data_IF_380500954016
#
_entry.id   IF_380500954016
#
_cell.length_a   1.000
_cell.length_b   1.000
_cell.length_c   1.000
_cell.angle_alpha   90.00
_cell.angle_beta   90.00
_cell.angle_gamma   90.00
#
_symmetry.space_group_name_H-M   'P 1'
#
loop_
_entity.id
_entity.type
_entity.pdbx_description
1 polymer ?
#
# COMPACT_ATOMS: atom_id res chain seq x y z
N UNK A 1 22.05 -25.59 9.00
CA UNK A 1 21.30 -26.57 7.46
C UNK A 1 22.20 -27.37 6.07
N UNK A 2 22.15 -28.25 5.83
CA UNK A 2 22.38 -28.57 5.05
C UNK A 2 21.95 -27.61 3.93
N UNK A 3 23.13 -27.83 2.24
CA UNK A 3 23.21 -27.44 1.62
C UNK A 3 22.00 -27.52 0.69
N UNK A 4 21.50 -28.73 0.44
CA UNK A 4 20.25 -29.15 -0.27
C UNK A 4 19.06 -28.18 0.47
N UNK A 5 19.22 -28.11 1.89
CA UNK A 5 18.23 -27.54 2.63
C UNK A 5 17.54 -25.59 2.09
N UNK A 6 19.01 -25.10 1.75
CA UNK A 6 19.57 -24.12 1.24
C UNK A 6 18.63 -23.82 -0.30
N UNK A 7 19.09 -24.76 -0.78
CA UNK A 7 18.65 -24.80 -2.34
C UNK A 7 16.94 -24.93 -2.47
N UNK A 8 16.71 -25.96 -1.53
CA UNK A 8 15.15 -26.08 -1.46
C UNK A 8 14.45 -24.84 -0.95
N UNK A 9 14.70 -24.02 -0.25
CA UNK A 9 14.39 -22.82 0.64
C UNK A 9 14.02 -21.62 -0.64
N UNK A 10 15.56 -21.37 -1.90
CA UNK A 10 15.28 -20.79 -2.42
C UNK A 10 14.21 -20.81 -3.35
N UNK A 11 13.31 -22.06 -3.50
CA UNK A 11 12.41 -22.29 -4.39
C UNK A 11 10.91 -22.29 -3.36
N UNK A 12 11.27 -22.08 -2.00
CA UNK A 12 9.89 -21.84 -1.57
C UNK A 12 8.70 -20.91 -1.61
N UNK A 13 7.67 -20.96 -2.37
CA UNK A 13 6.66 -20.02 -2.57
C UNK A 13 6.17 -19.43 -1.68
N UNK A 14 6.45 -18.36 -1.62
CA UNK A 14 5.68 -17.64 -0.70
C UNK A 14 4.13 -17.12 -0.47
N UNK A 15 2.76 -17.28 -0.62
CA UNK A 15 1.83 -17.65 -1.34
C UNK A 15 0.83 -16.41 -0.26
N UNK A 16 0.63 -14.99 -0.45
CA UNK A 16 -0.47 -14.63 0.31
C UNK A 16 -1.88 -14.83 0.49
N UNK A 17 -2.40 -14.76 1.51
CA UNK A 17 -4.14 -15.45 1.69
C UNK A 17 -4.60 -14.86 0.70
N UNK A 18 -5.81 -15.43 0.36
CA UNK A 18 -6.72 -15.64 -0.60
C UNK A 18 -7.71 -14.12 -0.84
N UNK A 19 -7.61 -13.67 0.85
CA UNK A 19 -8.37 -12.75 0.67
C UNK A 19 -7.27 -11.27 0.78
N UNK A 20 -6.23 -11.07 0.86
CA UNK A 20 -5.14 -10.48 0.41
C UNK A 20 -5.20 -10.07 -0.65
N UNK A 21 -4.90 -11.41 -1.51
CA UNK A 21 -5.06 -11.59 -3.50
C UNK A 21 -6.52 -10.84 -3.90
N UNK A 22 -7.11 -11.08 -3.66
CA UNK A 22 -8.88 -10.17 -3.57
C UNK A 22 -8.67 -8.96 -3.30
N UNK A 23 -8.34 -8.28 -2.14
CA UNK A 23 -8.23 -7.26 -2.02
C UNK A 23 -7.44 -5.97 -3.27
N UNK A 24 -6.11 -6.75 -3.78
CA UNK A 24 -5.50 -6.20 -4.13
C UNK A 24 -5.77 -6.18 -5.85
N UNK A 25 -6.51 -7.16 -6.68
CA UNK A 25 -7.47 -7.01 -7.68
C UNK A 25 -7.83 -6.04 -7.63
N UNK A 26 -8.73 -6.29 -6.46
CA UNK A 26 -9.75 -5.33 -6.34
C UNK A 26 -9.36 -3.18 -6.51
N UNK A 27 -8.20 -3.26 -5.37
CA UNK A 27 -7.49 -2.18 -5.85
C UNK A 27 -6.90 -1.80 -7.05
N UNK A 28 -6.51 -2.47 -7.78
CA UNK A 28 -5.99 -2.43 -9.24
C UNK A 28 -7.01 -2.07 -10.18
N UNK A 29 -7.85 -3.13 -9.92
CA UNK A 29 -9.32 -2.66 -10.78
C UNK A 29 -9.70 -0.99 -10.51
N UNK A 30 -10.19 -0.59 -9.48
CA UNK A 30 -10.55 0.57 -9.04
C UNK A 30 -9.32 1.58 -9.35
N UNK A 31 -8.33 1.28 -9.15
CA UNK A 31 -7.57 2.56 -9.95
C UNK A 31 -7.52 2.63 -11.43
N UNK A 32 -7.30 1.14 -12.11
CA UNK A 32 -7.82 1.50 -13.56
C UNK A 32 -8.72 2.06 -14.25
N UNK A 33 -9.98 2.11 -13.50
CA UNK A 33 -11.56 2.42 -13.77
C UNK A 33 -11.40 3.69 -13.78
N UNK A 34 -10.93 4.60 -12.20
CA UNK A 34 -10.73 5.85 -11.79
C UNK A 34 -9.75 6.55 -13.01
N UNK A 35 -8.68 6.03 -13.68
CA UNK A 35 -7.85 6.48 -14.46
C UNK A 35 -8.46 6.99 -15.68
N UNK A 36 -8.99 5.63 -16.15
CA UNK A 36 -9.98 5.80 -17.50
C UNK A 36 -11.05 6.92 -17.58
N UNK A 37 -11.89 7.79 -16.58
CA UNK A 37 -12.20 8.86 -16.18
C UNK A 37 -11.91 9.72 -15.12
N UNK A 38 -10.69 10.00 -14.97
CA UNK A 38 -10.58 11.37 -14.04
C UNK A 38 -9.71 12.05 -15.13
N UNK A 39 -9.59 12.09 -16.38
CA UNK A 39 -9.27 13.53 -17.60
C UNK A 39 -7.88 14.12 -16.50
N UNK A 40 -7.96 15.22 -16.49
CA UNK A 40 -6.50 15.92 -15.92
C UNK A 40 -6.06 15.81 -14.90
N UNK A 41 -7.20 15.26 -14.19
CA UNK A 41 -6.94 14.73 -12.55
C UNK A 41 -5.77 14.05 -12.32
N UNK A 42 -5.37 14.47 -10.99
CA UNK A 42 -3.80 13.55 -10.75
C UNK A 42 -4.34 12.02 -10.09
N UNK A 43 -3.91 11.27 -10.65
CA UNK A 43 -4.59 9.78 -9.73
C UNK A 43 -3.35 9.03 -9.16
N UNK A 44 -2.91 9.24 -7.90
CA UNK A 44 -2.13 8.13 -7.47
C UNK A 44 -2.84 7.13 -6.60
N UNK A 45 -1.72 6.06 -6.41
CA UNK A 45 -2.14 4.41 -5.41
C UNK A 45 -0.98 4.40 -4.68
N UNK A 46 -1.55 4.06 -3.29
CA UNK A 46 -0.49 3.69 -2.46
C UNK A 46 0.43 4.84 -1.96
N UNK A 47 -0.21 6.29 -1.67
CA UNK A 47 0.70 6.87 -1.14
C UNK A 47 1.09 6.69 -0.03
N UNK A 48 2.36 6.63 0.74
CA UNK A 48 2.68 6.40 2.24
C UNK A 48 2.87 7.80 2.76
N UNK A 49 2.60 7.98 3.98
CA UNK A 49 2.94 9.39 4.73
C UNK A 49 3.40 8.49 5.76
N UNK A 50 4.26 9.52 6.40
CA UNK A 50 4.93 9.13 7.93
C UNK A 50 4.19 9.97 8.88
N UNK A 51 4.20 8.75 10.34
CA UNK A 51 3.22 9.34 10.84
C UNK A 51 3.70 9.34 12.38
N UNK A 52 4.43 11.12 12.30
CA UNK A 52 5.07 11.55 13.42
C UNK A 52 4.80 11.62 14.86
N UNK A 53 3.56 11.02 15.61
CA UNK A 53 3.04 10.49 16.58
C UNK A 53 2.59 9.61 16.76
N UNK A 54 1.84 8.54 15.77
CA UNK A 54 2.46 6.85 16.06
C UNK A 54 3.41 6.19 15.74
N UNK A 55 4.53 6.88 14.99
CA UNK A 55 5.57 6.29 13.95
C UNK A 55 4.90 5.08 13.01
N UNK A 56 6.28 4.58 11.93
CA UNK A 56 5.41 4.60 10.94
C UNK A 56 5.20 5.31 9.77
N UNK A 57 4.45 4.41 8.88
CA UNK A 57 4.03 5.09 7.83
C UNK A 57 2.61 4.66 7.52
N UNK A 58 2.07 5.55 7.16
CA UNK A 58 -0.01 5.25 6.94
C UNK A 58 -0.23 5.45 5.17
N UNK A 59 -0.43 4.55 4.69
CA UNK A 59 -0.77 4.21 3.52
C UNK A 59 -2.19 4.98 3.05
N UNK A 60 -2.65 6.00 1.81
CA UNK A 60 -3.78 6.13 1.81
C UNK A 60 -3.33 5.28 0.27
N UNK A 61 -5.20 4.32 -0.01
CA UNK A 61 -5.18 3.44 -0.77
C UNK A 61 -5.42 4.20 -2.13
N UNK A 62 -5.86 5.51 -2.57
CA UNK A 62 -5.92 6.10 -3.80
C UNK A 62 -6.11 7.63 -3.54
N UNK A 63 -5.28 8.50 -4.29
CA UNK A 63 -5.48 10.33 -3.94
C UNK A 63 -6.05 10.49 -5.45
N UNK A 64 -6.83 11.22 -5.33
CA UNK A 64 -7.25 12.02 -6.66
C UNK A 64 -7.35 13.37 -6.29
N UNK A 65 -6.69 14.25 -7.18
CA UNK A 65 -6.13 15.50 -7.13
C UNK A 65 -6.45 16.09 -8.18
N UNK A 66 -7.33 17.37 -7.81
CA UNK A 66 -7.52 18.64 -8.98
C UNK A 66 -6.86 19.99 -8.49
N UNK A 67 -6.99 21.14 -9.12
CA UNK A 67 -6.68 22.37 -9.03
C UNK A 67 -7.90 22.88 -7.93
N UNK A 68 -9.32 22.17 -7.65
CA UNK A 68 -9.60 22.39 -6.60
C UNK A 68 -10.21 22.08 -4.86
N UNK A 69 -10.01 20.35 -5.49
CA UNK A 69 -10.11 19.35 -3.98
C UNK A 69 -9.12 18.03 -4.23
N UNK A 70 -9.02 17.67 -3.04
CA UNK A 70 -8.40 16.33 -2.60
C UNK A 70 -9.54 15.19 -2.44
N UNK A 71 -9.51 14.03 -3.42
CA UNK A 71 -10.40 13.09 -2.50
C UNK A 71 -9.29 12.28 -2.12
N UNK A 72 -9.27 12.01 -0.81
CA UNK A 72 -8.70 10.25 -0.04
C UNK A 72 -9.54 9.33 -0.04
N UNK A 73 -9.22 8.38 -0.99
CA UNK A 73 -9.85 7.13 -0.96
C UNK A 73 -9.39 5.99 -0.36
N UNK A 74 -10.41 5.60 0.71
CA UNK A 74 -10.38 4.29 1.24
C UNK A 74 -11.32 3.46 0.83
N UNK A 75 -10.45 2.07 0.14
CA UNK A 75 -11.32 0.74 -0.66
C UNK A 75 -11.26 -0.09 0.56
N UNK A 76 -12.33 -1.02 0.69
CA UNK A 76 -12.43 -1.91 1.11
C UNK A 76 -13.07 -2.83 0.53
N UNK A 77 -12.63 -4.04 0.34
CA UNK A 77 -13.16 -5.11 -0.27
C UNK A 77 -13.82 -6.59 0.50
N UNK A 78 -14.95 -5.44 1.17
CA UNK A 78 -15.50 -6.48 2.53
C UNK A 78 -16.58 -7.03 1.90
N UNK A 79 -17.04 -8.80 2.73
CA UNK A 79 -18.53 -9.25 2.06
C UNK A 79 -19.66 -9.39 3.24
N UNK A 80 -20.35 -9.38 3.14
CA UNK A 80 -21.67 -9.91 4.06
C UNK A 80 -22.30 -8.53 4.40
N UNK A 81 -22.63 -8.14 6.00
CA UNK A 81 -22.81 -6.47 5.86
C UNK A 81 -21.62 -5.52 6.89
N UNK A 82 -22.02 -3.84 6.80
CA UNK A 82 -21.91 -3.77 8.12
C UNK A 82 -22.77 -2.39 8.60
N UNK A 83 -22.48 -2.35 9.38
CA UNK A 83 -22.91 -1.46 10.33
C UNK A 83 -22.34 -0.12 11.22
N UNK A 84 -21.99 1.19 11.51
CA UNK A 84 -21.32 1.97 12.46
C UNK A 84 -22.01 2.25 13.71
N UNK A 85 -21.14 1.83 14.77
CA UNK A 85 -21.56 1.67 15.90
C UNK A 85 -21.60 3.63 16.11
N UNK A 86 -22.00 3.87 17.31
CA UNK A 86 -21.91 5.47 17.86
C UNK A 86 -20.93 6.29 18.46
N UNK A 87 -20.01 5.09 18.37
CA UNK A 87 -18.33 5.42 18.67
C UNK A 87 -17.56 5.66 17.03
N UNK A 88 -18.34 5.59 15.79
CA UNK A 88 -17.53 5.82 14.48
C UNK A 88 -17.04 4.59 14.06
N UNK A 89 -17.39 3.28 14.81
CA UNK A 89 -16.74 1.94 14.76
C UNK A 89 -17.43 1.09 13.26
N UNK A 90 -16.50 0.60 12.75
CA UNK A 90 -17.22 -0.40 11.38
C UNK A 90 -17.41 -1.48 11.87
N UNK A 91 -18.69 -2.13 12.31
CA UNK A 91 -19.13 -3.21 12.50
C UNK A 91 -19.55 -4.58 11.76
N UNK A 92 -18.46 -5.59 10.98
CA UNK A 92 -19.07 -6.43 10.16
C UNK A 92 -19.42 -7.51 10.28
N UNK A 93 -20.44 -7.81 9.96
CA UNK A 93 -20.69 -9.22 10.10
C UNK A 93 -20.54 -9.78 8.75
N UNK A 94 -19.48 -11.21 8.43
CA UNK A 94 -19.24 -11.46 7.56
C UNK A 94 -20.10 -12.96 6.74
N UNK A 95 -20.08 -13.42 5.83
CA UNK A 95 -21.00 -14.41 5.06
C UNK A 95 -20.84 -15.55 5.84
N UNK A 96 -19.51 -15.78 5.91
CA UNK A 96 -19.31 -17.02 7.51
C UNK A 96 -19.70 -17.26 8.35
N UNK A 97 -20.73 -16.10 9.16
CA UNK A 97 -20.89 -15.89 10.16
C UNK A 97 -19.91 -15.05 11.24
N UNK A 98 -18.57 -14.56 10.72
CA UNK A 98 -17.28 -14.34 11.28
C UNK A 98 -17.98 -12.78 11.85
N UNK A 99 -18.18 -11.99 12.82
CA UNK A 99 -18.01 -10.77 13.15
C UNK A 99 -16.70 -10.05 13.49
N UNK A 100 -16.64 -8.69 12.86
CA UNK A 100 -14.86 -8.09 13.04
C UNK A 100 -15.38 -6.49 13.67
N UNK A 101 -14.85 -6.00 14.37
CA UNK A 101 -15.16 -4.82 15.05
C UNK A 101 -14.13 -4.21 14.18
N UNK A 102 -13.91 -3.20 13.19
CA UNK A 102 -12.90 -2.25 12.79
C UNK A 102 -13.01 -0.95 13.20
N UNK A 103 -11.35 -0.40 13.72
CA UNK A 103 -11.33 0.98 13.60
C UNK A 103 -11.99 1.95 12.85
N UNK A 104 -12.49 3.15 13.42
CA UNK A 104 -12.82 4.46 12.83
C UNK A 104 -12.06 4.51 11.54
N UNK A 105 -12.41 4.11 10.63
CA UNK A 105 -11.92 4.06 9.20
C UNK A 105 -12.10 5.48 8.57
N UNK A 106 -12.96 5.94 8.92
CA UNK A 106 -13.28 8.01 8.50
C UNK A 106 -12.38 8.48 9.38
N UNK A 107 -11.96 9.11 10.43
CA UNK A 107 -10.90 9.14 11.10
C UNK A 107 -9.73 8.65 10.54
N UNK A 108 -9.17 7.42 10.72
CA UNK A 108 -8.15 7.20 10.17
C UNK A 108 -8.05 7.84 8.69
N UNK A 109 -9.14 7.97 8.09
CA UNK A 109 -8.41 8.47 6.80
C UNK A 109 -8.52 9.96 6.45
N UNK A 110 -9.33 10.68 7.73
CA UNK A 110 -9.36 11.98 7.74
C UNK A 110 -7.79 12.61 8.03
N UNK A 111 -7.30 11.64 9.55
CA UNK A 111 -5.73 12.24 9.74
C UNK A 111 -5.12 11.65 8.80
N UNK A 112 -5.04 10.71 7.88
CA UNK A 112 -3.83 10.65 6.47
C UNK A 112 -3.74 12.00 5.94
N UNK A 113 -5.23 12.44 5.05
CA UNK A 113 -5.77 13.57 4.34
C UNK A 113 -4.70 14.36 5.30
N UNK A 114 -5.07 15.27 6.24
CA UNK A 114 -4.54 16.02 7.48
C UNK A 114 -2.92 16.31 7.41
N UNK A 115 -2.57 14.99 7.38
CA UNK A 115 -0.91 14.51 7.40
C UNK A 115 -0.55 15.00 5.94
N UNK A 116 -1.07 14.60 5.14
CA UNK A 116 -0.73 15.23 3.72
C UNK A 116 -0.99 16.75 3.46
N UNK A 117 -1.91 17.02 3.68
CA UNK A 117 -2.03 18.50 3.46
C UNK A 117 -0.77 19.29 4.47
N UNK A 118 -0.68 19.10 5.87
CA UNK A 118 0.09 20.00 6.93
C UNK A 118 1.92 19.76 5.79
N UNK A 119 2.26 18.35 5.61
CA UNK A 119 3.12 18.11 4.46
C UNK A 119 3.55 19.02 3.67
N UNK A 120 2.59 19.06 2.90
CA UNK A 120 2.26 20.03 1.91
C UNK A 120 2.50 21.54 2.26
N UNK A 121 1.70 22.22 3.00
CA UNK A 121 1.70 23.19 3.76
C UNK A 121 3.57 23.59 4.26
N UNK A 122 3.96 22.65 5.08
CA UNK A 122 4.95 22.56 5.43
C UNK A 122 6.37 22.73 4.15
N UNK A 123 6.29 22.45 3.09
CA UNK A 123 7.51 22.00 2.31
C UNK A 123 7.27 23.30 0.93
N UNK A 124 5.65 23.63 0.75
CA UNK A 124 5.42 24.80 -0.51
C UNK A 124 5.06 26.04 0.33
N UNK A 125 4.64 26.21 1.84
CA UNK A 125 4.17 27.28 2.22
C UNK A 125 2.64 27.61 1.89
N UNK A 126 2.27 26.27 1.23
CA UNK A 126 0.79 26.89 0.52
C UNK A 126 -0.21 25.90 1.27
N UNK A 127 -1.32 26.42 1.73
CA UNK A 127 -2.45 25.46 1.33
C UNK A 127 -3.00 24.48 0.60
N UNK A 128 -3.39 23.24 1.03
CA UNK A 128 -3.73 22.16 0.04
C UNK A 128 -5.27 22.56 -0.37
N UNK A 129 -5.39 22.55 -1.84
CA UNK A 129 -7.12 22.64 -1.90
C UNK A 129 -8.43 21.82 -0.74
N UNK A 130 -9.27 21.81 -0.54
CA UNK A 130 -10.20 20.97 0.60
C UNK A 130 -9.82 19.68 0.45
N UNK A 131 -9.92 18.82 0.88
CA UNK A 131 -9.57 17.50 1.20
C UNK A 131 -11.04 17.09 1.59
N UNK A 132 -11.14 15.84 0.61
CA UNK A 132 -12.56 15.18 1.34
C UNK A 132 -12.59 13.62 1.32
N UNK A 133 -12.81 12.54 2.58
CA UNK A 133 -12.30 11.57 2.40
C UNK A 133 -13.62 10.62 1.54
N UNK A 134 -13.26 9.87 0.73
CA UNK A 134 -14.49 8.99 -0.13
C UNK A 134 -14.18 7.40 0.88
N UNK A 135 -15.51 6.23 1.15
CA UNK A 135 -14.78 5.19 1.38
C UNK A 135 -15.41 4.46 0.05
N UNK A 136 -14.78 3.27 -0.47
CA UNK A 136 -15.50 2.54 -1.61
C UNK A 136 -15.50 1.23 -1.38
N UNK A 137 -16.47 0.55 -1.53
CA UNK A 137 -16.70 -0.61 -1.25
C UNK A 137 -16.73 -1.52 -2.45
N UNK A 138 -15.46 -2.41 -2.80
CA UNK A 138 -15.87 -2.82 -3.76
C UNK A 138 -16.68 -4.15 -4.22
N UNK A 139 -17.27 -4.75 -3.05
CA UNK A 139 -17.79 -5.81 -3.26
C UNK A 139 -19.31 -5.97 -3.62
N UNK A 140 -19.69 -6.26 -4.67
CA UNK A 140 -20.99 -6.04 -4.83
C UNK A 140 -22.11 -6.84 -4.06
N UNK A 141 -21.43 -7.84 -3.14
CA UNK A 141 -22.32 -8.77 -2.48
C UNK A 141 -22.40 -7.91 -0.84
N UNK A 142 -21.81 -6.96 -0.86
CA UNK A 142 -21.74 -6.53 0.91
C UNK A 142 -23.13 -5.45 1.22
N UNK A 143 -23.62 -5.42 1.82
CA UNK A 143 -24.90 -4.85 2.56
C UNK A 143 -24.43 -3.90 3.35
N UNK A 144 -24.66 -2.44 3.10
CA UNK A 144 -24.39 -1.19 4.05
C UNK A 144 -25.81 -0.08 3.69
N UNK A 145 -25.97 0.36 5.01
CA UNK A 145 -27.03 1.97 5.11
C UNK A 145 -26.14 3.00 4.41
N UNK A 146 -26.63 3.77 3.74
CA UNK A 146 -25.97 5.01 3.83
C UNK A 146 -25.23 5.54 4.76
N UNK A 147 -24.07 6.19 4.76
CA UNK A 147 -23.33 6.78 6.10
C UNK A 147 -24.56 8.06 6.38
N UNK A 148 -24.11 8.17 8.19
CA UNK A 148 -24.57 9.62 8.32
C UNK A 148 -23.93 10.97 7.83
N UNK A 149 -25.04 11.81 7.66
CA UNK A 149 -24.83 12.88 7.23
C UNK A 149 -23.38 13.56 7.43
N UNK A 150 -23.62 13.27 8.68
CA UNK A 150 -22.69 14.26 9.70
C UNK A 150 -21.16 13.09 9.94
N UNK A 151 -20.87 12.26 9.05
CA UNK A 151 -19.69 11.37 9.12
C UNK A 151 -18.36 11.81 8.96
N UNK A 152 -18.31 12.96 7.93
CA UNK A 152 -17.40 13.35 7.42
C UNK A 152 -16.64 12.90 5.98
N UNK A 153 -17.43 11.79 5.71
CA UNK A 153 -16.87 10.96 4.44
C UNK A 153 -18.13 10.60 3.90
N UNK A 154 -17.79 10.41 2.46
CA UNK A 154 -19.05 9.80 1.65
C UNK A 154 -18.64 8.41 1.06
N UNK A 155 -19.68 7.61 0.72
CA UNK A 155 -19.49 6.27 0.43
C UNK A 155 -20.14 5.44 -0.59
N UNK A 156 -19.06 4.60 -1.67
CA UNK A 156 -19.62 4.75 -2.66
C UNK A 156 -19.82 3.27 -2.94
N UNK A 157 -20.91 2.49 -3.62
CA UNK A 157 -19.98 1.34 -4.21
C UNK A 157 -18.76 1.38 -5.57
N UNK A 158 -18.36 1.06 -5.96
CA UNK A 158 -17.62 0.96 -7.32
C UNK A 158 -17.87 1.60 -8.17
N UNK A 159 -19.44 1.58 -9.06
CA UNK A 159 -20.04 2.14 -9.89
C UNK A 159 -20.31 3.19 -9.62
N UNK A 160 -20.90 3.14 -8.52
CA UNK A 160 -21.01 4.93 -7.69
C UNK A 160 -19.66 5.90 -8.19
N UNK A 161 -18.88 5.35 -7.42
CA UNK A 161 -17.76 6.26 -7.24
C UNK A 161 -17.38 6.34 -8.51
N UNK A 162 -17.21 5.35 -9.60
CA UNK A 162 -16.57 5.75 -10.33
C UNK A 162 -17.31 6.97 -11.35
N UNK A 163 -18.68 6.76 -11.76
CA UNK A 163 -19.49 7.67 -11.73
C UNK A 163 -19.46 9.48 -11.08
N UNK A 164 -19.55 9.53 -9.44
CA UNK A 164 -18.91 10.50 -8.95
C UNK A 164 -17.50 11.77 -9.93
N UNK A 165 -16.67 10.20 -9.64
CA UNK A 165 -15.37 10.53 -10.54
C UNK A 165 -15.46 11.67 -12.07
N UNK A 166 -16.43 10.55 -12.74
CA UNK A 166 -16.66 11.27 -14.06
C UNK A 166 -17.52 12.49 -14.02
N UNK A 167 -18.13 13.27 -12.88
CA UNK A 167 -19.06 14.09 -13.19
C UNK A 167 -17.96 15.06 -12.26
N UNK A 168 -16.92 14.82 -11.61
CA UNK A 168 -16.23 15.54 -10.77
C UNK A 168 -15.63 16.93 -11.94
N UNK A 169 -14.84 17.72 -11.79
CA UNK A 169 -13.86 18.70 -12.04
C UNK A 169 -12.46 18.00 -11.99
N UNK A 170 -12.25 18.55 -13.36
CA UNK A 170 -11.28 17.64 -13.73
C UNK A 170 -9.53 17.77 -14.11
N UNK A 171 -10.02 19.76 -13.76
CA UNK A 171 -8.42 20.54 -14.36
C UNK A 171 -7.83 19.83 -13.23
N UNK A 172 -6.28 20.04 -13.68
CA UNK A 172 -5.38 18.86 -13.42
C UNK A 172 -4.62 20.14 -11.74
N UNK A 173 -4.19 19.51 -10.85
CA UNK A 173 -3.88 20.27 -9.28
C UNK A 173 -2.50 21.13 -10.04
N UNK A 174 -2.00 22.08 -9.68
CA UNK A 174 -1.11 22.61 -9.72
C UNK A 174 0.14 22.42 -9.51
N UNK A 175 1.17 22.80 -9.60
CA UNK A 175 2.51 22.41 -9.78
C UNK A 175 3.37 21.88 -8.57
N UNK A 176 2.95 23.07 -7.80
CA UNK A 176 3.60 22.74 -5.91
C UNK A 176 2.83 21.56 -5.53
N UNK A 177 1.18 21.58 -5.75
CA UNK A 177 0.70 20.17 -5.26
C UNK A 177 0.93 18.76 -5.92
N UNK A 178 1.78 18.85 -7.21
CA UNK A 178 1.87 17.14 -7.54
C UNK A 178 3.26 17.41 -7.36
N UNK A 179 4.01 18.25 -7.56
CA UNK A 179 5.35 18.02 -7.02
C UNK A 179 5.39 17.67 -6.04
N UNK A 180 4.90 17.77 -4.21
CA UNK A 180 4.29 16.96 -3.63
C UNK A 180 4.12 15.76 -3.42
N UNK A 181 3.15 15.44 -4.07
CA UNK A 181 1.98 14.20 -4.19
C UNK A 181 3.11 12.93 -4.76
N UNK A 182 3.58 13.51 -5.89
CA UNK A 182 4.61 12.65 -6.91
C UNK A 182 6.05 12.58 -6.21
N UNK A 183 6.02 13.30 -4.73
CA UNK A 183 7.50 12.93 -4.12
C UNK A 183 7.09 11.91 -2.87
N UNK A 184 6.04 11.56 -2.44
CA UNK A 184 5.63 10.32 -1.39
C UNK A 184 6.26 8.55 -2.06
N UNK A 185 7.10 8.47 -1.13
CA UNK A 185 7.19 7.04 -1.27
C UNK A 185 6.18 6.08 -1.38
N UNK A 186 6.58 4.92 -2.30
CA UNK A 186 5.22 3.97 -1.93
C UNK A 186 5.95 2.43 -1.06
N UNK A 187 5.60 1.28 -1.12
CA UNK A 187 5.78 -0.05 -0.28
C UNK A 187 7.36 -0.06 -1.38
N UNK A 188 8.41 -0.70 -0.08
CA UNK A 188 9.21 -1.22 -0.28
C UNK A 188 9.13 -2.35 -1.04
N UNK A 189 9.92 -3.10 -1.96
CA UNK A 189 9.49 -3.98 -3.04
C UNK A 189 10.64 -5.18 -3.39
N UNK A 190 10.14 -6.34 -2.71
CA UNK A 190 11.35 -7.51 -2.57
C UNK A 190 10.51 -8.34 -4.02
N UNK A 191 11.66 -9.05 -4.72
CA UNK A 191 11.10 -9.40 -5.92
C UNK A 191 12.33 -10.96 -5.30
N UNK A 192 11.17 -12.10 -4.87
CA UNK A 192 11.87 -13.30 -5.17
C UNK A 192 12.57 -14.17 -5.91
N UNK A 193 12.97 -15.33 -5.52
CA UNK A 193 13.18 -15.95 -6.71
C UNK A 193 12.39 -16.34 -6.97
N UNK A 194 12.05 -16.54 -8.50
CA UNK A 194 10.99 -17.85 -8.45
C UNK A 194 9.47 -16.79 -9.21
N UNK A 195 9.80 -15.37 -9.52
CA UNK A 195 9.25 -14.60 -9.54
C UNK A 195 7.53 -13.71 -8.49
N UNK A 196 7.90 -13.93 -8.04
CA UNK A 196 6.86 -13.25 -6.71
C UNK A 196 7.52 -12.01 -5.81
N UNK A 197 6.32 -11.09 -5.80
CA UNK A 197 7.04 -9.74 -5.38
C UNK A 197 5.95 -9.83 -4.05
N UNK A 198 6.78 -9.37 -3.12
CA UNK A 198 6.09 -8.79 -1.71
C UNK A 198 6.33 -7.25 -1.78
N UNK A 199 5.16 -6.81 -1.27
CA UNK A 199 5.21 -5.55 -0.69
C UNK A 199 5.33 -4.83 0.96
N UNK A 200 5.98 -4.24 1.26
CA UNK A 200 6.35 -4.04 2.43
C UNK A 200 7.06 -2.60 3.06
N UNK A 201 7.58 -2.70 4.58
CA UNK A 201 8.54 -1.30 5.09
C UNK A 201 9.60 -2.74 5.54
N UNK A 202 10.82 -2.33 5.07
CA UNK A 202 12.11 -3.41 5.31
C UNK A 202 12.89 -1.95 6.25
N UNK A 203 12.06 -3.29 7.42
CA UNK A 203 12.56 -1.98 9.04
C UNK A 203 13.83 -2.16 9.12
N UNK A 204 14.95 -3.04 8.85
CA UNK A 204 16.17 -3.35 8.84
C UNK A 204 16.82 -4.12 7.72
N UNK A 205 17.76 -3.48 7.13
CA UNK A 205 18.94 -3.70 5.90
C UNK A 205 20.20 -3.19 6.64
N UNK A 206 21.05 -4.78 6.18
CA UNK A 206 22.40 -4.29 6.51
C UNK A 206 23.37 -3.69 5.89
N UNK A 207 23.01 -3.09 4.75
CA UNK A 207 23.61 -2.24 3.80
C UNK A 207 22.88 -0.91 3.63
N UNK A 208 23.20 0.09 2.64
CA UNK A 208 23.08 1.18 2.10
C UNK A 208 21.25 0.81 1.70
N UNK A 209 20.52 1.65 1.94
CA UNK A 209 18.96 1.23 1.40
C UNK A 209 19.03 1.97 0.06
N UNK A 210 19.75 1.35 -0.65
CA UNK A 210 19.62 1.62 -2.56
C UNK A 210 18.72 0.58 -2.90
N UNK A 211 18.56 0.75 -4.36
CA UNK A 211 18.49 -0.34 -5.21
C UNK A 211 19.12 -1.25 -5.39
N UNK A 212 19.28 -2.57 -5.58
CA UNK A 212 20.35 -3.59 -5.80
C UNK A 212 19.20 -4.82 -6.26
N UNK A 213 19.61 -5.33 -7.24
CA UNK A 213 19.73 -6.69 -7.54
C UNK A 213 20.86 -7.66 -7.16
N UNK A 214 20.43 -8.86 -6.36
CA UNK A 214 21.42 -9.93 -5.88
C UNK A 214 21.61 -10.94 -6.71
N UNK A 215 22.93 -11.43 -7.26
CA UNK A 215 23.37 -12.25 -7.76
C UNK A 215 23.99 -13.29 -6.73
N UNK A 216 23.01 -14.24 -7.45
CA UNK A 216 23.04 -15.96 -6.86
C UNK A 216 24.32 -16.44 -7.21
N UNK A 217 25.32 -17.40 -6.87
CA UNK A 217 26.04 -18.69 -7.21
C UNK A 217 25.62 -19.35 -8.07
N UNK A 218 25.67 -19.86 -8.80
CA UNK A 218 24.78 -21.05 -9.56
C UNK A 218 24.65 -22.45 -9.07
N UNK A 219 25.18 -23.44 -10.11
CA UNK A 219 25.19 -25.20 -9.02
C UNK A 219 26.90 -25.07 -8.94
N UNK A 220 27.29 -24.45 -9.38
CA UNK A 220 29.17 -24.22 -8.87
C UNK A 220 28.89 -23.91 -7.13
N UNK A 221 27.92 -23.32 -6.48
CA UNK A 221 27.63 -22.88 -5.38
C UNK A 221 27.45 -24.18 -4.44
N UNK A 222 26.90 -25.25 -4.95
CA UNK A 222 27.32 -26.70 -4.55
C UNK A 222 28.31 -27.25 -3.89
N UNK A 223 29.56 -26.29 -4.81
CA UNK A 223 31.21 -26.69 -4.48
C UNK A 223 31.86 -25.89 -3.49
N UNK A 224 31.59 -24.85 -3.64
CA UNK A 224 32.38 -23.31 -3.14
C UNK A 224 31.05 -23.06 -2.06
N UNK A 225 30.12 -23.35 -1.73
CA UNK A 225 29.46 -22.74 -0.92
C UNK A 225 28.56 -21.45 -1.58
N UNK A 226 27.21 -21.36 -1.16
CA UNK A 226 26.16 -20.81 -1.37
C UNK A 226 27.23 -18.98 -1.66
N UNK A 227 27.29 -17.97 -2.11
CA UNK A 227 27.47 -16.72 -2.42
C UNK A 227 26.35 -15.91 -2.95
N UNK A 228 26.29 -14.45 -2.11
CA UNK A 228 25.57 -13.71 -2.88
C UNK A 228 25.89 -12.79 -2.76
N UNK A 229 26.02 -11.58 -3.35
CA UNK A 229 26.70 -10.11 -4.11
C UNK A 229 25.55 -9.59 -4.80
N UNK A 230 25.34 -8.34 -3.98
CA UNK A 230 24.81 -7.08 -4.42
C UNK A 230 25.19 -6.66 -5.73
N UNK A 231 24.46 -5.67 -6.59
CA UNK A 231 24.60 -5.24 -7.68
C UNK A 231 25.48 -4.46 -7.73
N UNK A 232 25.65 -3.72 -6.42
CA UNK A 232 27.05 -2.74 -6.20
C UNK A 232 28.51 -3.45 -5.41
N UNK A 233 28.27 -4.80 -5.58
CA UNK A 233 29.74 -5.26 -5.72
C UNK A 233 30.15 -5.86 -4.42
N UNK A 234 28.96 -5.27 -3.28
CA UNK A 234 29.29 -6.06 -1.86
C UNK A 234 29.12 -7.46 -1.64
N UNK A 235 29.73 -8.63 -1.10
CA UNK A 235 29.36 -9.66 -0.89
C UNK A 235 28.73 -9.28 0.55
N UNK A 236 27.48 -10.71 0.10
CA UNK A 236 26.94 -10.85 1.32
C UNK A 236 27.12 -12.07 2.43
N UNK A 237 27.66 -11.84 3.24
CA UNK A 237 28.63 -12.52 4.40
C UNK A 237 27.22 -13.24 5.19
N UNK A 238 26.23 -12.99 5.64
CA UNK A 238 25.07 -12.94 6.36
C UNK A 238 24.12 -13.22 5.69
N UNK A 239 23.44 -14.79 5.43
CA UNK A 239 22.61 -15.02 4.57
C UNK A 239 21.42 -14.62 5.63
N UNK A 240 21.33 -14.29 6.79
CA UNK A 240 20.12 -13.92 7.44
C UNK A 240 19.00 -12.89 6.63
N UNK A 241 19.34 -11.67 5.94
CA UNK A 241 18.39 -11.13 5.29
C UNK A 241 17.95 -9.68 5.52
N UNK A 242 17.39 -9.07 4.96
CA UNK A 242 16.45 -8.03 5.53
C UNK A 242 15.10 -8.25 6.59
N UNK A 243 15.08 -7.36 7.61
CA UNK A 243 13.79 -7.70 8.45
C UNK A 243 12.50 -6.94 8.07
N UNK A 244 11.69 -7.62 7.74
CA UNK A 244 10.14 -6.82 6.52
C UNK A 244 9.36 -6.67 7.15
N UNK A 245 8.43 -5.91 7.41
CA UNK A 245 6.83 -5.98 7.48
C UNK A 245 5.94 -6.23 6.55
N UNK A 246 5.50 -7.44 6.06
CA UNK A 246 5.29 -7.35 5.01
C UNK A 246 3.80 -7.08 4.75
N UNK A 247 3.04 -6.55 3.72
CA UNK A 247 1.53 -6.11 3.49
C UNK A 247 0.59 -7.38 3.54
N UNK A 248 -0.54 -7.31 4.48
CA UNK A 248 -0.69 -8.79 4.68
C UNK A 248 -0.97 -9.85 5.58
N UNK A 249 0.45 -9.31 6.10
CA UNK A 249 0.82 -10.87 7.40
C UNK A 249 1.05 -9.93 9.09
N UNK A 250 1.33 -10.42 9.43
CA UNK A 250 1.08 -10.19 10.91
C UNK A 250 2.75 -10.41 11.15
N UNK A 251 2.88 -9.15 11.62
CA UNK A 251 4.25 -8.91 12.78
C UNK A 251 5.01 -8.62 11.14
N UNK A 252 6.46 -8.82 11.78
CA UNK A 252 7.18 -8.57 10.63
C UNK A 252 8.52 -9.94 11.11
N UNK A 253 9.26 -10.24 9.83
CA UNK A 253 10.24 -11.30 9.84
C UNK A 253 11.42 -11.21 8.89
N UNK A 254 12.80 -12.04 9.23
CA UNK A 254 13.35 -11.90 8.13
C UNK A 254 13.34 -12.67 7.20
N UNK A 255 13.60 -11.72 5.65
CA UNK A 255 13.78 -12.60 4.45
C UNK A 255 15.12 -12.90 4.08
N UNK A 256 15.15 -13.98 4.21
CA UNK A 256 16.73 -14.79 3.58
C UNK A 256 17.51 -13.99 2.06
N UNK A 257 18.18 -13.51 2.12
CA UNK A 257 19.16 -13.26 1.02
C UNK A 257 18.73 -14.17 -0.28
N UNK A 258 19.00 -15.49 0.25
CA UNK A 258 18.94 -16.78 -0.83
C UNK A 258 18.07 -16.29 -1.40
N UNK A 259 16.83 -15.84 -0.94
CA UNK A 259 15.45 -16.09 -1.41
C UNK A 259 15.47 -15.06 -2.25
N UNK A 260 15.82 -13.66 -2.05
CA UNK A 260 16.14 -12.29 -3.02
C UNK A 260 16.67 -12.32 -4.12
N UNK A 261 15.75 -11.60 -5.35
CA UNK A 261 16.85 -11.63 -7.01
C UNK A 261 16.54 -10.17 -6.80
N UNK A 262 15.89 -8.87 -6.18
CA UNK A 262 15.87 -7.91 -6.32
C UNK A 262 15.48 -7.11 -5.51
N UNK A 263 15.64 -5.94 -4.80
CA UNK A 263 15.32 -5.22 -3.67
C UNK A 263 15.34 -3.49 -4.34
N UNK A 264 13.46 -2.59 -4.49
CA UNK A 264 13.23 -1.71 -4.44
C UNK A 264 12.83 -0.86 -3.21
N UNK A 265 13.87 0.18 -2.81
CA UNK A 265 13.28 0.65 -2.13
C UNK A 265 12.36 1.82 -2.23
N UNK A 266 11.58 2.06 -1.39
CA UNK A 266 10.56 3.02 -1.34
C UNK A 266 11.26 4.56 -1.45
N UNK A 267 11.45 5.08 -2.38
CA UNK A 267 12.11 6.70 -1.97
C UNK A 267 10.90 7.42 -0.72
N UNK A 268 11.62 7.85 0.16
CA UNK A 268 10.95 8.97 0.86
C UNK A 268 11.44 9.83 -0.23
N UNK A 269 10.97 10.79 -1.01
CA UNK A 269 11.16 12.29 -1.85
C UNK A 269 10.80 13.62 -1.21
#
# INVERSE_FOLDING_TARGET
MGRLAEVLVRRKKFEPEGHVVSGRVAEFRLLKLTRAVAGDALVLDGIRLKDPDEGGRREIDMVIATKNEILFVEQKHWSGSFTITEEGRFFQQRKNGGTLLHKDIIAWTCRKGDLLCELHKTRTGHDAPPGKVVLVFSNKNLEWAPLPDDAGAEAYDEMGFINMVEGMEKEAPDELLKETLLGFGTWDTIHLNGGKTLHGDILEFPFEKNDCTIDHTGWFGLITGPKSTLSTGQQIKDQSGPFVSVVGEKGARIIPFANIAKIEFSNPR
#
